data_IF_808263665821
#
_entry.id   IF_808263665821
#
_cell.length_a   1.000
_cell.length_b   1.000
_cell.length_c   1.000
_cell.angle_alpha   90.00
_cell.angle_beta   90.00
_cell.angle_gamma   90.00
#
_symmetry.space_group_name_H-M   'P 1'
#
loop_
_entity.id
_entity.type
_entity.pdbx_description
1 polymer ?
#
# COMPACT_ATOMS: atom_id res chain seq x y z
N UNK A 1 -12.96 8.72 2.26
CA UNK A 1 -11.42 8.17 1.37
C UNK A 1 -11.35 7.06 1.74
N UNK A 2 -10.66 6.13 2.82
CA UNK A 2 -10.58 4.58 3.97
C UNK A 2 -11.86 4.07 3.28
N UNK A 3 -12.73 4.36 3.17
CA UNK A 3 -13.80 3.51 2.79
C UNK A 3 -13.81 2.98 1.25
N UNK A 4 -13.40 3.75 0.49
CA UNK A 4 -13.33 3.47 -1.09
C UNK A 4 -12.25 2.93 -0.94
N UNK A 5 -11.17 2.78 -0.45
CA UNK A 5 -9.84 2.01 -0.29
C UNK A 5 -10.42 0.32 0.03
N UNK A 6 -10.98 0.31 0.98
CA UNK A 6 -12.09 -1.40 1.33
C UNK A 6 -12.84 -1.69 -0.17
N UNK A 7 -13.69 -0.86 -0.44
CA UNK A 7 -14.34 -1.47 -1.48
C UNK A 7 -13.98 -1.40 -2.72
N UNK A 8 -13.92 -2.86 -3.01
CA UNK A 8 -13.31 -4.02 -4.09
C UNK A 8 -14.53 -3.59 -5.27
N UNK A 9 -15.32 -2.94 -5.21
CA UNK A 9 -16.55 -3.21 -6.30
C UNK A 9 -15.93 -2.18 -7.54
N UNK A 10 -15.11 -1.23 -7.25
CA UNK A 10 -14.54 -0.45 -8.35
C UNK A 10 -13.32 -0.02 -7.94
N UNK A 11 -12.80 -0.61 -8.81
CA UNK A 11 -11.55 -0.89 -8.79
C UNK A 11 -10.90 1.31 -9.16
N UNK A 12 -11.38 1.53 -9.73
CA UNK A 12 -11.37 3.30 -10.25
C UNK A 12 -11.43 4.07 -8.64
N UNK A 13 -12.10 3.69 -8.31
CA UNK A 13 -12.83 4.66 -7.15
C UNK A 13 -11.65 4.26 -5.92
N UNK A 14 -10.90 2.97 -6.33
CA UNK A 14 -10.27 2.85 -4.98
C UNK A 14 -9.02 3.52 -4.95
N UNK A 15 -8.32 3.49 -7.10
CA UNK A 15 -7.19 3.95 -7.28
C UNK A 15 -7.25 5.74 -6.64
N UNK A 16 -8.54 6.20 -7.29
CA UNK A 16 -8.32 7.72 -6.99
C UNK A 16 -8.48 7.78 -4.97
N UNK A 17 -9.08 7.24 -4.50
CA UNK A 17 -8.95 7.26 -3.24
C UNK A 17 -7.28 6.85 -2.70
N UNK A 18 -6.72 5.89 -3.23
CA UNK A 18 -5.33 6.22 -3.00
C UNK A 18 -4.25 7.25 -3.17
N UNK A 19 -4.58 7.59 -4.26
CA UNK A 19 -4.54 9.19 -5.16
C UNK A 19 -4.18 10.39 -4.12
N UNK A 20 -5.33 10.54 -3.91
CA UNK A 20 -6.36 11.36 -3.02
C UNK A 20 -5.17 11.18 -1.75
N UNK A 21 -5.11 10.30 -1.10
CA UNK A 21 -4.60 10.03 0.41
C UNK A 21 -3.27 10.42 0.12
N UNK A 22 -2.67 9.81 -0.67
CA UNK A 22 -1.15 9.87 -0.90
C UNK A 22 -0.97 11.33 -1.36
N UNK A 23 -1.42 11.60 -1.90
CA UNK A 23 -0.83 13.85 -2.04
C UNK A 23 -1.56 14.64 -0.69
N UNK A 24 -2.48 13.79 -0.22
CA UNK A 24 -3.06 14.72 1.32
C UNK A 24 -1.95 14.33 2.30
N UNK A 25 -1.18 13.29 2.64
CA UNK A 25 -0.34 12.56 3.11
C UNK A 25 0.91 13.34 3.34
N UNK A 26 1.58 13.89 1.60
CA UNK A 26 2.68 14.16 1.51
C UNK A 26 2.40 15.81 1.31
N UNK A 27 1.66 16.42 1.17
CA UNK A 27 1.28 17.74 0.64
C UNK A 27 1.17 18.59 2.07
N UNK A 28 0.42 17.91 3.08
CA UNK A 28 0.26 18.71 4.43
C UNK A 28 0.07 17.65 5.85
N UNK A 29 1.48 18.18 6.81
CA UNK A 29 1.60 17.16 8.04
C UNK A 29 0.46 17.49 8.91
N UNK A 30 -0.70 18.28 8.73
CA UNK A 30 -1.98 17.76 9.40
C UNK A 30 -2.93 17.20 8.92
N UNK A 31 -2.72 16.91 7.38
CA UNK A 31 -3.62 15.90 7.07
C UNK A 31 -3.19 14.42 7.00
N UNK A 32 -1.52 14.18 6.99
CA UNK A 32 -1.19 13.12 7.83
C UNK A 32 -1.44 12.75 8.91
N UNK A 33 -1.59 13.93 9.71
CA UNK A 33 -1.97 13.60 11.46
C UNK A 33 -2.87 12.80 11.19
N UNK A 34 -3.91 13.74 10.41
CA UNK A 34 -5.45 13.46 10.72
C UNK A 34 -5.78 12.04 9.48
N UNK A 35 -5.47 11.71 9.16
CA UNK A 35 -5.04 10.06 8.36
C UNK A 35 -4.61 9.09 9.17
N UNK A 36 -3.65 9.49 9.61
CA UNK A 36 -2.76 8.54 11.09
C UNK A 36 -3.93 8.12 12.41
N UNK A 37 -4.46 9.46 12.51
CA UNK A 37 -5.12 9.01 14.00
C UNK A 37 -6.47 7.99 13.19
N UNK A 38 -7.14 7.86 12.12
CA UNK A 38 -7.73 6.40 11.93
C UNK A 38 -7.43 5.43 11.78
N UNK A 39 -7.79 4.82 13.33
CA UNK A 39 -7.83 3.59 13.38
C UNK A 39 -7.09 2.31 12.23
N UNK A 40 -7.27 2.57 11.21
CA UNK A 40 -7.31 1.57 9.91
C UNK A 40 -6.63 1.71 8.69
N UNK A 41 -6.54 3.24 8.82
CA UNK A 41 -5.79 4.28 7.88
C UNK A 41 -4.75 3.42 7.22
N UNK A 42 -3.81 2.68 7.88
CA UNK A 42 -2.70 2.14 7.57
C UNK A 42 -3.11 1.03 7.32
N UNK A 43 -3.99 -0.33 7.78
CA UNK A 43 -4.63 -1.37 7.40
C UNK A 43 -4.82 -1.30 6.50
N UNK A 44 -5.94 -0.20 5.62
CA UNK A 44 -6.11 -0.21 4.52
C UNK A 44 -4.98 -0.07 3.65
N UNK A 45 -4.05 0.79 3.53
CA UNK A 45 -3.53 1.15 2.63
C UNK A 45 -2.47 -0.55 2.15
N UNK A 46 -1.90 -1.04 3.65
CA UNK A 46 -1.36 -2.04 3.38
C UNK A 46 -2.47 -3.49 2.43
N UNK A 47 -3.49 -3.11 2.73
CA UNK A 47 -4.46 -4.16 1.97
C UNK A 47 -4.76 -3.68 0.55
N UNK A 48 -4.35 -2.61 0.23
CA UNK A 48 -4.47 -1.98 -0.73
C UNK A 48 -2.96 -2.86 -1.80
N UNK A 49 -1.65 -3.03 -1.09
CA UNK A 49 -0.46 -3.14 -1.71
C UNK A 49 -0.55 -5.03 -1.18
N UNK A 50 -1.13 -5.63 -0.61
CA UNK A 50 -1.13 -7.47 -0.22
C UNK A 50 -2.21 -7.90 -1.59
N UNK A 51 -3.66 -6.85 -2.46
CA UNK A 51 -3.97 -7.27 -3.22
C UNK A 51 -3.10 -7.28 -4.40
N UNK A 52 -2.72 -5.44 -4.67
CA UNK A 52 -2.01 -5.40 -5.78
C UNK A 52 -1.06 -6.52 -5.76
N UNK A 53 -0.23 -7.28 -4.71
CA UNK A 53 0.69 -7.95 -4.51
C UNK A 53 0.65 -9.39 -5.56
N UNK A 54 -1.22 -9.82 -4.76
CA UNK A 54 -1.62 -10.99 -5.20
C UNK A 54 -2.20 -11.15 -6.34
N UNK A 55 -2.23 -10.16 -6.53
CA UNK A 55 -3.17 -9.99 -8.99
C UNK A 55 -1.62 -9.71 -9.20
N UNK A 56 -0.75 -9.65 -9.15
CA UNK A 56 0.95 -9.14 -9.95
C UNK A 56 1.30 -10.84 -9.71
N UNK A 57 1.29 -11.48 -8.87
CA UNK A 57 1.73 -13.12 -8.44
C UNK A 57 0.92 -13.80 -9.54
N UNK A 58 -0.45 -13.47 -9.35
CA UNK A 58 -1.50 -14.44 -10.13
C UNK A 58 -0.78 -14.36 -11.73
N UNK A 59 -0.35 -12.73 -12.37
CA UNK A 59 -0.26 -12.77 -13.42
C UNK A 59 0.74 -13.35 -14.01
N UNK A 60 2.24 -13.11 -12.97
CA UNK A 60 3.43 -13.83 -13.21
C UNK A 60 3.00 -15.40 -13.24
N UNK A 61 2.05 -15.74 -12.60
CA UNK A 61 2.01 -17.57 -12.48
C UNK A 61 1.08 -17.84 -13.74
N UNK A 62 0.52 -17.28 -14.55
CA UNK A 62 -0.08 -17.29 -15.82
C UNK A 62 0.48 -17.04 -16.93
N UNK A 63 1.47 -16.06 -16.88
CA UNK A 63 2.90 -15.43 -17.71
C UNK A 63 3.74 -16.93 -18.35
N UNK A 64 3.01 -17.77 -17.40
CA UNK A 64 4.67 -18.84 -17.45
C UNK A 64 3.40 -19.77 -18.21
N UNK A 65 2.63 -20.24 -18.10
CA UNK A 65 1.32 -21.15 -18.56
C UNK A 65 0.28 -20.40 -19.87
N UNK A 66 1.14 -21.09 -20.71
CA UNK A 66 0.69 -20.94 -22.66
C UNK A 66 -0.97 -20.96 -22.25
N UNK A 67 -1.22 -19.47 -23.00
CA UNK A 67 -2.57 -18.63 -23.47
C UNK A 67 -4.03 -19.47 -23.19
N UNK A 68 -3.67 -19.99 -22.32
CA UNK A 68 -5.34 -20.10 -22.15
C UNK A 68 -6.45 -19.35 -21.34
N UNK A 69 -7.17 -18.30 -21.88
CA UNK A 69 -8.21 -17.52 -21.07
C UNK A 69 -9.24 -17.87 -20.13
N UNK A 70 -8.66 -17.21 -19.32
CA UNK A 70 -9.38 -16.23 -18.26
C UNK A 70 -9.35 -15.54 -16.94
N UNK A 71 -9.00 -14.78 -17.05
CA UNK A 71 -9.13 -13.56 -16.18
C UNK A 71 -8.44 -12.58 -16.10
N UNK A 72 -8.80 -11.28 -16.09
CA UNK A 72 -7.89 -10.05 -15.72
C UNK A 72 -7.63 -10.09 -14.58
N UNK A 73 -7.09 -10.60 -13.89
CA UNK A 73 -6.22 -10.18 -12.85
C UNK A 73 -5.80 -8.80 -13.61
N UNK A 74 -6.01 -7.69 -13.50
CA UNK A 74 -5.88 -6.42 -13.49
C UNK A 74 -4.71 -5.84 -12.50
N UNK A 75 -3.61 -5.93 -12.07
CA UNK A 75 -2.96 -5.39 -10.87
C UNK A 75 -2.58 -4.11 -11.11
N UNK A 76 -3.12 -3.96 -9.95
CA UNK A 76 -3.02 -2.32 -9.78
C UNK A 76 -1.65 -1.39 -10.65
N UNK A 77 -1.33 -0.33 -10.83
CA UNK A 77 0.04 -0.07 -11.70
C UNK A 77 0.91 0.07 -10.89
N UNK A 78 2.16 -0.36 -11.00
CA UNK A 78 3.49 -0.01 -9.95
C UNK A 78 3.36 0.71 -9.49
N UNK A 79 2.86 2.68 -10.24
CA UNK A 79 2.90 3.98 -10.16
C UNK A 79 1.66 3.61 -8.82
N UNK A 80 0.56 2.85 -8.69
CA UNK A 80 -0.50 3.10 -7.72
C UNK A 80 -0.17 2.36 -6.55
N UNK A 81 0.46 1.23 -6.53
CA UNK A 81 1.15 0.86 -5.45
C UNK A 81 2.34 1.70 -4.40
N UNK A 82 3.48 2.51 -5.71
CA UNK A 82 4.87 3.26 -5.13
C UNK A 82 3.56 4.91 -4.04
N UNK A 83 2.40 5.39 -4.77
CA UNK A 83 1.36 6.02 -4.28
C UNK A 83 1.29 5.90 -2.73
N UNK A 84 0.69 4.41 -2.76
CA UNK A 84 -0.02 3.53 -1.59
C UNK A 84 1.48 3.38 -0.44
N UNK A 85 2.42 3.18 -0.84
CA UNK A 85 3.85 2.94 -0.12
C UNK A 85 4.05 4.39 0.34
N UNK A 86 4.10 5.68 -0.69
CA UNK A 86 4.83 6.74 -0.03
C UNK A 86 3.39 7.36 1.10
N UNK A 87 2.36 6.99 0.54
CA UNK A 87 1.09 7.39 1.97
C UNK A 87 1.65 6.67 3.15
N UNK A 88 1.97 5.41 3.41
CA UNK A 88 2.47 5.14 4.48
C UNK A 88 3.93 5.75 4.91
N UNK A 89 4.55 6.26 3.78
CA UNK A 89 5.97 6.51 4.70
C UNK A 89 5.54 7.84 4.98
N UNK A 90 4.94 8.89 4.83
CA UNK A 90 4.07 10.41 5.42
C UNK A 90 3.54 10.07 6.56
N UNK A 91 3.02 8.97 6.49
CA UNK A 91 2.34 8.75 7.90
C UNK A 91 3.24 8.03 9.00
N UNK A 92 4.13 7.23 8.40
CA UNK A 92 5.46 7.03 9.53
C UNK A 92 5.98 7.74 10.03
N UNK A 93 6.20 8.70 9.27
CA UNK A 93 6.83 9.97 9.85
C UNK A 93 5.95 11.08 10.99
N UNK A 94 4.78 10.54 11.18
CA UNK A 94 3.62 11.34 12.35
C UNK A 94 3.59 10.22 13.44
N UNK A 95 4.40 10.77 14.49
CA UNK A 95 4.89 10.38 15.74
C UNK A 95 3.90 8.97 16.33
N UNK A 96 2.15 10.03 16.18
CA UNK A 96 1.20 9.38 16.72
C UNK A 96 0.56 8.04 16.00
N UNK A 97 1.09 7.94 14.88
CA UNK A 97 1.19 6.78 13.94
C UNK A 97 1.89 5.60 14.17
N UNK A 98 2.89 5.22 15.19
CA UNK A 98 4.13 4.84 16.08
C UNK A 98 3.53 3.04 16.40
N UNK A 99 2.56 3.15 17.30
CA UNK A 99 1.53 2.21 17.59
C UNK A 99 0.99 1.69 16.86
N UNK A 100 -0.15 2.19 16.01
CA UNK A 100 -0.23 1.50 14.86
C UNK A 100 0.40 0.91 14.04
N UNK A 101 1.42 1.28 13.46
CA UNK A 101 2.33 0.77 12.32
C UNK A 101 3.07 -0.45 13.17
N UNK A 102 3.49 -0.60 14.48
CA UNK A 102 4.08 -1.69 15.21
C UNK A 102 2.90 -2.71 15.15
N UNK A 103 2.02 -2.63 14.86
CA UNK A 103 0.46 -3.62 15.05
C UNK A 103 0.62 -4.29 13.49
N UNK A 104 1.15 -3.81 12.77
CA UNK A 104 1.51 -4.09 10.80
C UNK A 104 2.32 -4.44 10.56
N UNK A 105 3.68 -4.05 11.24
CA UNK A 105 4.88 -4.37 11.37
C UNK A 105 5.79 -5.37 10.35
N UNK A 106 4.40 -7.00 10.73
CA UNK A 106 4.89 -8.23 10.16
C UNK A 106 4.59 -8.10 8.88
N UNK A 107 2.95 -7.37 8.62
CA UNK A 107 2.61 -7.14 6.94
C UNK A 107 3.64 -6.30 6.13
N UNK A 108 4.28 -5.34 6.95
CA UNK A 108 5.32 -4.64 6.06
C UNK A 108 6.43 -5.31 5.56
N UNK A 109 6.72 -6.14 6.52
CA UNK A 109 8.17 -7.46 6.36
C UNK A 109 8.06 -8.22 5.45
N UNK A 110 6.30 -8.82 5.37
CA UNK A 110 6.17 -9.91 4.30
C UNK A 110 6.05 -8.88 2.85
N UNK A 111 5.53 -7.61 3.08
CA UNK A 111 5.60 -7.30 1.46
C UNK A 111 7.21 -6.45 0.95
N UNK A 112 7.53 -6.06 1.97
CA UNK A 112 9.26 -5.97 1.40
C UNK A 112 9.87 -7.07 1.17
N UNK A 113 9.82 -8.49 1.50
CA UNK A 113 10.56 -9.32 1.36
C UNK A 113 10.25 -10.13 -0.08
N UNK A 114 9.15 -9.81 -0.77
CA UNK A 114 8.32 -10.65 -1.37
C UNK A 114 8.82 -10.24 -2.83
N UNK A 115 9.76 -11.26 -3.13
CA UNK A 115 9.86 -11.18 -4.68
C UNK A 115 8.90 -10.68 -5.93
N UNK A 116 7.75 -10.28 -5.60
CA UNK A 116 6.46 -10.31 -6.59
C UNK A 116 6.89 -8.59 -6.87
N UNK A 117 7.09 -7.85 -5.73
CA UNK A 117 6.86 -6.25 -5.92
C UNK A 117 7.96 -5.69 -6.01
N UNK A 118 7.57 -4.92 -6.94
CA UNK A 118 8.47 -3.95 -7.59
C UNK A 118 9.79 -3.12 -6.81
N UNK A 119 11.20 -2.96 -7.19
CA UNK A 119 12.10 -2.91 -6.17
C UNK A 119 11.25 -1.01 -6.05
N UNK A 120 11.13 -0.44 -6.74
CA UNK A 120 10.81 1.09 -6.23
C UNK A 120 9.65 0.97 -4.67
N UNK A 121 8.66 0.17 -4.71
CA UNK A 121 8.03 -0.18 -3.82
C UNK A 121 8.69 -0.63 -2.76
N UNK A 122 9.38 -1.75 -3.25
CA UNK A 122 10.40 -2.46 -2.20
C UNK A 122 10.76 -1.42 -0.36
N UNK A 123 11.47 -0.45 -1.74
CA UNK A 123 12.33 1.19 -1.38
C UNK A 123 11.68 1.61 -0.03
N UNK A 124 10.18 2.05 -0.66
CA UNK A 124 9.88 2.74 0.42
C UNK A 124 9.42 1.81 1.30
N UNK A 125 8.46 0.84 1.29
CA UNK A 125 8.87 -0.15 2.24
C UNK A 125 9.71 -0.44 3.56
N UNK A 126 10.87 -0.41 3.21
CA UNK A 126 11.86 -0.43 3.83
C UNK A 126 12.60 0.60 4.46
N UNK A 127 12.58 2.12 4.04
CA UNK A 127 12.21 3.22 4.86
C UNK A 127 11.40 3.45 5.70
N UNK A 128 9.73 3.03 5.43
CA UNK A 128 8.99 3.08 6.39
C UNK A 128 9.28 2.29 7.59
N UNK A 129 9.75 1.05 7.73
CA UNK A 129 10.14 -0.27 8.34
C UNK A 129 11.37 0.74 9.14
N UNK A 130 12.14 1.29 8.21
CA UNK A 130 13.40 1.91 9.01
C UNK A 130 12.68 3.20 10.26
N UNK A 131 11.94 3.51 9.46
CA UNK A 131 11.51 5.10 10.68
C UNK A 131 10.57 4.32 11.35
N UNK A 132 9.66 3.18 11.70
CA UNK A 132 9.11 2.48 12.63
C UNK A 132 9.87 2.34 13.69
N UNK A 133 11.50 1.40 13.58
CA UNK A 133 12.24 1.05 14.25
C UNK A 133 13.12 1.76 15.02
N UNK A 134 13.11 2.84 14.78
CA UNK A 134 13.90 3.48 15.29
C UNK A 134 13.34 4.09 16.63
N UNK A 135 13.92 4.33 18.43
CA UNK A 135 13.25 4.41 19.32
C UNK A 135 13.07 6.14 19.36
#
# INVERSE_FOLDING_TARGET
LLRFLRDRKSAVCREMAVVLLASLAQGHSLAARAIALQERSIGDLLGFLEDSLAAAQCQKSQAGLVHEQNAPCEPASVDMMRRAARALLALAEVDESRSQFTLHESRLLDISVSPAVDSLVSQVICEVLFLIARP
#
